data_IF_406635268258
#
_entry.id   IF_406635268258
#
_cell.length_a   1.000
_cell.length_b   1.000
_cell.length_c   1.000
_cell.angle_alpha   90.00
_cell.angle_beta   90.00
_cell.angle_gamma   90.00
#
_symmetry.space_group_name_H-M   'P 1'
#
loop_
_entity.id
_entity.type
_entity.pdbx_description
1 polymer ?
#
# COMPACT_ATOMS: atom_id res chain seq x y z
N UNK A 1 16.85 -14.44 13.34
CA UNK A 1 15.93 -13.65 14.35
C UNK A 1 13.99 -13.88 14.17
N UNK A 2 13.69 -14.92 14.60
CA UNK A 2 12.89 -15.63 14.66
C UNK A 2 11.39 -15.18 15.45
N UNK A 3 10.86 -14.70 14.50
CA UNK A 3 9.66 -13.35 14.51
C UNK A 3 8.12 -14.59 14.97
N UNK A 4 8.09 -14.60 16.30
CA UNK A 4 6.75 -14.64 16.89
C UNK A 4 5.53 -14.34 16.55
N UNK A 5 4.78 -15.18 16.17
CA UNK A 5 3.32 -14.49 15.59
C UNK A 5 2.62 -14.95 17.07
N UNK A 6 2.46 -13.96 17.53
CA UNK A 6 0.95 -13.95 18.65
C UNK A 6 -0.39 -14.11 18.26
N UNK A 7 -0.47 -15.72 18.32
CA UNK A 7 -1.71 -15.82 17.49
C UNK A 7 -2.71 -14.99 18.62
N UNK A 8 -3.27 -13.80 18.46
CA UNK A 8 -4.44 -13.29 19.10
C UNK A 8 -5.33 -13.94 19.43
N UNK A 9 -5.51 -15.08 20.41
CA UNK A 9 -6.82 -15.91 20.90
C UNK A 9 -8.11 -15.04 21.24
N UNK A 10 -8.53 -14.42 20.31
CA UNK A 10 -10.09 -13.88 20.28
C UNK A 10 -11.09 -14.43 19.67
N UNK A 11 -11.35 -15.97 19.43
CA UNK A 11 -13.02 -16.04 19.67
C UNK A 11 -13.18 -17.40 19.59
N UNK A 12 -13.41 -17.86 21.12
CA UNK A 12 -14.16 -19.02 21.26
C UNK A 12 -15.53 -19.15 21.06
N UNK A 13 -16.08 -19.41 19.91
CA UNK A 13 -17.20 -20.20 18.95
C UNK A 13 -17.19 -21.62 19.43
N UNK A 14 -17.94 -22.37 20.29
CA UNK A 14 -17.93 -23.64 20.73
C UNK A 14 -18.67 -24.10 19.35
N UNK A 15 -18.79 -24.80 18.39
CA UNK A 15 -19.72 -25.74 17.56
C UNK A 15 -18.39 -26.66 17.35
N UNK A 16 -19.73 -27.83 17.73
CA UNK A 16 -18.87 -28.91 17.06
C UNK A 16 -19.33 -29.43 15.80
N UNK A 17 -18.45 -30.15 15.22
CA UNK A 17 -18.47 -30.50 13.81
C UNK A 17 -18.85 -29.29 12.48
N UNK A 18 -17.57 -28.54 12.50
CA UNK A 18 -17.13 -27.80 11.19
C UNK A 18 -15.83 -28.59 11.20
N UNK A 19 -16.34 -28.74 10.05
CA UNK A 19 -14.80 -29.30 8.94
C UNK A 19 -13.86 -28.07 8.67
N UNK A 20 -13.19 -28.04 9.33
CA UNK A 20 -11.87 -26.89 9.49
C UNK A 20 -11.51 -26.76 7.64
N UNK A 21 -11.98 -26.03 6.90
CA UNK A 21 -11.78 -25.14 5.81
C UNK A 21 -10.22 -25.24 5.73
N UNK A 22 -9.26 -26.35 4.74
CA UNK A 22 -8.22 -26.62 4.53
C UNK A 22 -8.00 -25.26 4.34
N UNK A 23 -7.25 -24.38 5.59
CA UNK A 23 -6.41 -22.98 5.32
C UNK A 23 -5.63 -22.76 4.09
N UNK A 24 -6.44 -22.59 2.94
CA UNK A 24 -5.36 -21.77 2.17
C UNK A 24 -4.00 -21.20 2.92
N UNK A 25 -2.89 -21.45 2.87
CA UNK A 25 -1.62 -21.05 3.41
C UNK A 25 -1.55 -19.79 2.50
N UNK A 26 -1.98 -18.78 3.04
CA UNK A 26 -1.38 -17.26 2.97
C UNK A 26 -0.59 -16.88 2.90
N UNK A 27 -0.32 -16.45 1.63
CA UNK A 27 0.77 -16.21 1.17
C UNK A 27 1.41 -14.74 1.30
N UNK A 28 1.66 -14.18 2.51
CA UNK A 28 2.25 -13.05 2.25
C UNK A 28 3.45 -12.48 1.97
N UNK A 29 2.96 -11.56 0.40
CA UNK A 29 3.71 -10.85 -0.28
C UNK A 29 5.06 -10.52 0.42
N UNK A 30 5.58 -10.93 0.18
CA UNK A 30 7.47 -10.16 0.69
C UNK A 30 8.00 -8.94 0.31
N UNK A 31 7.39 -9.18 -1.50
CA UNK A 31 7.96 -7.52 -2.44
C UNK A 31 6.81 -6.62 -1.59
N UNK A 32 7.59 -5.65 -1.94
CA UNK A 32 6.92 -4.31 -2.24
C UNK A 32 5.91 -4.20 -3.11
N UNK A 33 4.67 -3.37 -3.23
CA UNK A 33 3.52 -3.38 -3.85
C UNK A 33 3.37 -1.53 -4.50
N UNK A 34 3.10 -1.20 -5.40
CA UNK A 34 2.64 -0.01 -5.33
C UNK A 34 1.63 -0.25 -6.59
N UNK A 35 0.59 0.90 -6.80
CA UNK A 35 -0.37 1.47 -7.66
C UNK A 35 -1.17 2.34 -7.94
N UNK A 36 -1.22 2.48 -8.85
CA UNK A 36 -2.23 3.74 -9.85
C UNK A 36 -3.39 3.67 -10.27
N UNK A 37 -4.16 4.54 -9.44
CA UNK A 37 -5.79 4.24 -10.11
C UNK A 37 -5.59 5.91 -10.61
N UNK A 38 -6.34 6.16 -11.67
CA UNK A 38 -6.70 7.21 -12.63
C UNK A 38 -8.37 7.09 -12.68
N UNK A 39 -8.75 7.80 -12.39
CA UNK A 39 -10.36 8.03 -12.61
C UNK A 39 -10.80 9.21 -13.55
N UNK A 40 -11.35 9.40 -14.48
CA UNK A 40 -12.15 10.04 -14.99
C UNK A 40 -13.02 11.00 -14.11
N UNK A 41 -13.13 12.45 -13.88
CA UNK A 41 -14.08 12.53 -13.46
C UNK A 41 -15.22 13.82 -14.02
N UNK A 42 -14.40 14.55 -14.75
CA UNK A 42 -14.81 15.24 -16.27
C UNK A 42 -13.70 15.46 -17.28
N UNK A 43 -14.58 16.05 -18.48
CA UNK A 43 -13.87 16.02 -19.23
C UNK A 43 -12.56 17.18 -19.22
N UNK A 44 -11.98 17.48 -18.34
CA UNK A 44 -11.21 18.36 -18.13
C UNK A 44 -10.17 17.83 -16.72
N UNK A 45 -10.68 16.99 -15.87
CA UNK A 45 -10.02 16.46 -14.82
C UNK A 45 -9.96 14.58 -14.01
N UNK A 46 -9.12 14.19 -13.61
CA UNK A 46 -9.07 12.77 -13.60
C UNK A 46 -8.73 12.85 -11.98
N UNK A 47 -8.66 12.14 -10.87
CA UNK A 47 -8.81 11.63 -10.02
C UNK A 47 -7.61 10.60 -9.77
N UNK A 48 -6.84 11.04 -9.23
CA UNK A 48 -5.29 9.74 -9.04
C UNK A 48 -5.00 9.38 -7.40
N UNK A 49 -5.56 8.31 -7.83
CA UNK A 49 -5.04 7.66 -5.90
C UNK A 49 -3.67 6.76 -6.17
N UNK A 50 -2.94 7.21 -5.54
CA UNK A 50 -1.85 6.08 -5.34
C UNK A 50 -1.31 5.42 -3.99
N UNK A 51 -1.07 4.31 -3.78
CA UNK A 51 -0.79 3.61 -2.68
C UNK A 51 0.55 2.33 -3.34
N UNK A 52 1.05 2.41 -1.51
CA UNK A 52 2.13 1.74 -2.15
C UNK A 52 2.65 1.23 -0.63
N UNK A 53 3.01 0.00 -0.55
CA UNK A 53 3.72 -0.74 0.42
C UNK A 53 5.26 -1.35 0.19
N UNK A 54 5.75 -1.15 1.42
CA UNK A 54 7.32 -1.96 1.27
C UNK A 54 7.63 -2.81 2.70
N UNK A 55 7.91 -3.86 2.22
CA UNK A 55 8.72 -4.37 3.93
C UNK A 55 10.03 -3.60 3.94
N UNK A 56 10.11 -3.78 5.13
CA UNK A 56 10.89 -2.77 5.65
C UNK A 56 12.04 -3.45 6.74
N UNK A 57 13.51 -3.74 6.82
CA UNK A 57 13.59 -5.02 8.21
C UNK A 57 14.84 -3.77 8.97
N UNK A 58 14.40 -2.55 9.08
CA UNK A 58 15.37 -1.87 9.98
C UNK A 58 14.65 -0.49 10.01
N UNK A 59 14.49 0.33 11.22
CA UNK A 59 14.38 2.20 11.09
C UNK A 59 14.93 2.77 10.37
N UNK A 60 15.73 2.57 9.54
CA UNK A 60 17.00 3.47 8.87
C UNK A 60 16.17 3.15 7.59
N UNK A 61 15.90 2.39 7.05
CA UNK A 61 15.30 1.15 5.59
C UNK A 61 13.60 2.11 5.58
N UNK A 62 12.88 2.08 6.49
CA UNK A 62 11.54 2.80 6.80
C UNK A 62 11.43 4.29 6.40
N UNK A 63 12.41 4.91 7.14
CA UNK A 63 12.85 6.49 7.36
C UNK A 63 13.27 6.67 5.45
N UNK A 64 14.29 6.26 5.07
CA UNK A 64 14.82 6.45 3.77
C UNK A 64 13.28 6.32 3.05
N UNK A 65 12.65 5.03 3.04
CA UNK A 65 11.63 4.58 2.30
C UNK A 65 10.43 5.31 1.89
N UNK A 66 10.04 6.18 3.14
CA UNK A 66 9.12 7.10 3.01
C UNK A 66 9.81 8.64 2.77
N UNK A 67 10.71 8.83 2.20
CA UNK A 67 11.44 10.21 2.13
C UNK A 67 11.76 9.73 0.36
N UNK A 68 11.78 8.90 0.33
CA UNK A 68 11.68 8.39 -1.39
C UNK A 68 10.62 8.43 -2.06
N UNK A 69 9.35 8.35 -1.18
CA UNK A 69 7.62 7.79 -1.76
C UNK A 69 7.27 9.35 -1.45
N UNK A 70 7.75 10.63 -0.40
CA UNK A 70 7.27 11.45 -0.69
C UNK A 70 7.80 12.19 -1.75
N UNK A 71 9.05 12.42 -2.33
CA UNK A 71 10.03 12.30 -3.02
C UNK A 71 9.26 12.29 -4.44
N UNK A 72 8.96 10.87 -5.02
CA UNK A 72 8.33 10.51 -5.95
C UNK A 72 6.80 11.61 -6.15
N UNK A 73 6.12 11.32 -5.13
CA UNK A 73 4.92 12.42 -5.00
C UNK A 73 5.01 13.69 -5.47
N UNK A 74 5.87 14.22 -4.88
CA UNK A 74 6.48 15.48 -5.61
C UNK A 74 6.57 15.77 -7.05
N UNK A 75 7.08 15.16 -7.42
CA UNK A 75 7.56 14.39 -8.82
C UNK A 75 6.53 14.56 -9.65
N UNK A 76 5.54 13.61 -9.22
CA UNK A 76 4.67 13.59 -9.93
C UNK A 76 3.49 14.40 -9.88
N UNK A 77 3.25 15.16 -8.89
CA UNK A 77 2.56 16.83 -8.85
C UNK A 77 3.04 17.62 -10.10
N UNK A 78 3.95 17.47 -10.21
CA UNK A 78 5.13 18.62 -10.86
C UNK A 78 4.92 18.42 -12.32
N UNK A 79 4.35 16.86 -12.58
CA UNK A 79 4.84 16.92 -14.07
C UNK A 79 3.35 17.25 -14.74
N UNK A 80 2.15 16.57 -13.45
CA UNK A 80 0.68 16.78 -14.08
C UNK A 80 0.41 18.21 -13.50
N UNK A 81 0.89 18.69 -13.02
CA UNK A 81 0.39 20.16 -12.30
C UNK A 81 0.28 20.89 -13.89
N UNK A 82 -0.78 22.14 -14.39
CA UNK A 82 -0.80 22.42 -15.71
C UNK A 82 0.29 22.99 -15.58
N UNK A 83 1.10 23.48 -16.79
CA UNK A 83 2.43 24.21 -17.31
C UNK A 83 1.45 25.73 -17.12
N UNK A 84 0.68 26.25 -16.27
CA UNK A 84 0.53 27.33 -16.31
C UNK A 84 1.09 28.77 -16.41
N UNK A 85 2.54 28.48 -16.82
CA UNK A 85 3.68 29.15 -17.04
C UNK A 85 3.37 30.45 -17.83
N UNK A 86 2.69 30.00 -18.76
CA UNK A 86 2.75 30.70 -20.19
C UNK A 86 1.55 31.95 -20.99
N UNK A 87 0.59 31.89 -19.78
CA UNK A 87 -0.56 32.80 -20.38
C UNK A 87 -0.30 33.80 -19.43
N UNK A 88 0.54 34.93 -19.55
CA UNK A 88 1.04 36.42 -19.60
C UNK A 88 0.93 37.35 -20.85
#
# INVERSE_FOLDING_TARGET
MSMNIIDSTVSRLSNTDAKIPELVPVQWVKEGWASVTITEVDEATVDVVYDQLAACESRLQADYLVAQWAQFLVRWEQIVAPSNFLAQ
#
